data_IF_950590984854
#
_entry.id   IF_950590984854
#
_cell.length_a   1.000
_cell.length_b   1.000
_cell.length_c   1.000
_cell.angle_alpha   90.00
_cell.angle_beta   90.00
_cell.angle_gamma   90.00
#
_symmetry.space_group_name_H-M   'P 1'
#
loop_
_entity.id
_entity.type
_entity.pdbx_description
1 polymer ?
#
# COMPACT_ATOMS: atom_id res chain seq x y z
N UNK A 1 -16.13 24.22 -38.58
CA UNK A 1 -16.37 23.25 -37.43
C UNK A 1 -14.95 22.75 -37.79
N UNK A 2 -14.40 22.57 -36.50
CA UNK A 2 -13.15 21.88 -36.48
C UNK A 2 -13.65 20.80 -35.89
N UNK A 3 -13.23 19.43 -35.98
CA UNK A 3 -13.68 18.13 -35.70
C UNK A 3 -13.11 17.61 -34.69
N UNK A 4 -13.94 17.34 -33.79
CA UNK A 4 -13.70 16.77 -32.24
C UNK A 4 -12.75 15.67 -32.79
N UNK A 5 -11.87 15.68 -31.79
CA UNK A 5 -11.03 14.50 -31.37
C UNK A 5 -11.65 13.41 -31.35
N UNK A 6 -12.23 11.91 -32.07
CA UNK A 6 -12.69 11.48 -30.87
C UNK A 6 -11.81 10.54 -30.10
N UNK A 7 -11.87 9.83 -28.75
CA UNK A 7 -10.67 9.33 -27.71
C UNK A 7 -9.92 8.21 -28.87
N UNK A 8 -8.91 7.98 -28.97
CA UNK A 8 -8.37 7.19 -29.59
C UNK A 8 -8.38 5.62 -28.43
N UNK A 9 -9.20 5.32 -28.50
CA UNK A 9 -9.37 3.38 -27.98
C UNK A 9 -8.17 3.13 -26.90
N UNK A 10 -7.40 3.13 -28.54
CA UNK A 10 -6.17 2.58 -29.07
C UNK A 10 -5.08 2.90 -27.93
N UNK A 11 -5.50 4.26 -27.73
CA UNK A 11 -4.46 4.76 -27.01
C UNK A 11 -4.37 4.03 -25.37
N UNK A 12 -5.69 3.70 -24.72
CA UNK A 12 -5.91 3.52 -23.68
C UNK A 12 -5.57 2.06 -22.61
N UNK A 13 -4.84 0.98 -23.76
CA UNK A 13 -3.87 0.06 -23.17
C UNK A 13 -2.22 0.39 -23.46
N UNK A 14 -1.74 1.71 -24.11
CA UNK A 14 -0.41 1.64 -23.89
C UNK A 14 -0.59 2.95 -22.99
N UNK A 15 -1.26 3.68 -22.15
CA UNK A 15 -1.82 4.56 -21.21
C UNK A 15 -1.69 3.38 -19.95
N UNK A 16 -2.35 2.03 -19.61
CA UNK A 16 -2.59 1.55 -18.64
C UNK A 16 -1.01 0.57 -18.40
N UNK A 17 -0.40 0.59 -19.82
CA UNK A 17 1.13 -0.10 -19.72
C UNK A 17 2.11 0.88 -18.97
N UNK A 18 2.09 2.09 -19.23
CA UNK A 18 2.94 3.18 -18.51
C UNK A 18 2.74 3.00 -17.38
N UNK A 19 1.30 3.26 -16.67
CA UNK A 19 1.39 3.72 -15.58
C UNK A 19 0.79 1.94 -14.77
N UNK A 20 0.69 0.78 -15.39
CA UNK A 20 1.12 -0.04 -14.92
C UNK A 20 2.71 -0.24 -14.52
N UNK A 21 3.84 0.19 -15.27
CA UNK A 21 5.03 -0.06 -15.23
C UNK A 21 5.67 1.25 -13.64
N UNK A 22 4.97 2.09 -13.95
CA UNK A 22 4.98 3.70 -12.84
C UNK A 22 4.57 3.07 -11.50
N UNK A 23 3.60 2.59 -11.47
CA UNK A 23 2.95 2.11 -10.44
C UNK A 23 3.60 0.57 -9.70
N UNK A 24 3.98 -0.05 -10.73
CA UNK A 24 5.03 -1.63 -10.43
C UNK A 24 5.93 -1.41 -9.51
N UNK A 25 6.77 0.35 -10.23
CA UNK A 25 8.14 0.33 -9.39
C UNK A 25 7.78 1.05 -7.66
N UNK A 26 6.65 1.82 -7.94
CA UNK A 26 6.41 2.59 -6.65
C UNK A 26 5.80 1.34 -5.60
N UNK A 27 4.87 0.44 -5.76
CA UNK A 27 4.16 -0.24 -4.90
C UNK A 27 5.56 -1.35 -4.74
N UNK A 28 6.55 -1.90 -5.98
CA UNK A 28 7.15 -2.75 -5.53
C UNK A 28 8.40 -2.69 -4.19
N UNK A 29 8.50 -0.85 -4.74
CA UNK A 29 9.48 -0.60 -3.95
C UNK A 29 9.08 -0.55 -2.41
N UNK A 30 7.65 0.15 -2.27
CA UNK A 30 6.91 0.01 -0.81
C UNK A 30 7.00 -1.47 -0.58
N UNK A 31 6.88 -2.43 -1.35
CA UNK A 31 6.71 -3.90 -0.64
C UNK A 31 7.79 -4.37 -0.24
N UNK A 32 9.20 -3.71 -0.86
CA UNK A 32 10.27 -4.16 -0.54
C UNK A 32 10.82 -3.68 0.79
N UNK A 33 10.64 -2.49 1.11
CA UNK A 33 10.97 -1.60 2.18
C UNK A 33 9.80 -2.28 3.42
N UNK A 34 8.75 -3.14 3.29
CA UNK A 34 8.02 -3.46 4.53
C UNK A 34 8.72 -3.53 5.57
N UNK A 35 8.81 -3.24 6.36
CA UNK A 35 9.70 -3.78 7.91
C UNK A 35 9.45 -5.19 8.04
N UNK A 36 10.31 -6.31 8.87
CA UNK A 36 9.98 -7.41 9.22
C UNK A 36 9.62 -6.85 10.93
N UNK A 37 8.67 -6.68 11.44
CA UNK A 37 8.14 -6.33 13.07
C UNK A 37 8.46 -7.33 13.63
N UNK A 38 9.37 -7.70 14.71
CA UNK A 38 9.35 -8.97 15.35
C UNK A 38 8.36 -8.68 16.51
N UNK A 39 8.73 -9.56 17.45
CA UNK A 39 7.74 -9.37 18.70
C UNK A 39 8.42 -8.46 19.96
N UNK A 40 9.54 -8.27 19.46
CA UNK A 40 10.39 -7.35 20.81
C UNK A 40 10.20 -5.97 19.78
N UNK A 41 9.92 -5.66 18.33
CA UNK A 41 10.12 -4.31 17.93
C UNK A 41 7.77 -3.69 18.66
N UNK A 42 7.47 -4.68 18.23
CA UNK A 42 6.30 -4.54 18.82
C UNK A 42 5.85 -3.89 20.45
N UNK A 43 6.75 -5.15 20.61
CA UNK A 43 6.72 -4.36 22.50
C UNK A 43 7.23 -3.05 22.78
N UNK A 44 8.45 -2.76 22.30
CA UNK A 44 9.36 -1.77 22.31
C UNK A 44 8.07 -0.36 21.66
N UNK A 45 7.22 -0.65 20.75
CA UNK A 45 6.61 0.21 19.93
C UNK A 45 5.42 0.66 21.13
N UNK A 46 4.58 -0.38 21.99
CA UNK A 46 3.50 -0.43 22.57
C UNK A 46 3.96 0.33 23.79
N UNK A 47 5.48 -0.33 24.58
CA UNK A 47 5.65 0.49 25.40
C UNK A 47 5.99 1.60 25.46
N UNK A 48 7.12 2.28 24.17
CA UNK A 48 6.86 3.75 24.15
C UNK A 48 5.64 4.64 23.94
N UNK A 49 4.80 3.67 23.52
CA UNK A 49 3.27 4.62 22.74
C UNK A 49 2.41 4.84 23.98
N UNK A 50 2.71 3.75 24.89
CA UNK A 50 2.14 4.30 26.30
C UNK A 50 2.80 5.35 27.22
N UNK A 51 4.03 5.35 27.06
CA UNK A 51 4.79 6.21 27.76
C UNK A 51 4.73 7.78 27.08
N UNK A 52 4.17 8.06 26.09
CA UNK A 52 3.76 9.14 25.53
C UNK A 52 2.51 9.67 25.76
N UNK A 53 1.81 9.05 26.00
CA UNK A 53 0.25 8.99 26.32
C UNK A 53 0.30 9.01 27.92
N UNK A 54 0.87 8.52 28.82
CA UNK A 54 0.92 8.89 30.44
C UNK A 54 1.01 10.21 30.26
N UNK A 55 2.60 10.57 29.32
CA UNK A 55 3.26 11.84 29.71
C UNK A 55 2.43 13.02 29.47
N UNK A 56 1.67 12.59 28.08
CA UNK A 56 0.27 13.72 28.15
C UNK A 56 -0.75 13.95 28.40
N UNK A 57 -1.43 12.78 29.30
CA UNK A 57 -2.44 12.42 30.07
C UNK A 57 -2.20 13.50 31.56
N UNK A 58 -0.62 13.95 31.97
CA UNK A 58 -0.15 14.13 32.82
C UNK A 58 0.10 13.76 34.62
N UNK A 59 0.21 14.07 35.70
CA UNK A 59 0.34 13.19 36.53
C UNK A 59 -1.01 12.86 37.31
N UNK A 60 -1.97 14.08 37.37
CA UNK A 60 -2.83 14.54 37.70
C UNK A 60 -4.15 13.21 37.37
N UNK A 61 -3.88 12.47 35.96
CA UNK A 61 -5.06 11.76 35.61
C UNK A 61 -3.99 10.19 35.16
N UNK A 62 -3.52 9.69 36.24
CA UNK A 62 -2.55 8.62 35.54
C UNK A 62 -3.59 6.94 35.87
N UNK A 63 -3.85 6.45 34.81
CA UNK A 63 -4.74 5.38 34.82
C UNK A 63 -4.19 4.23 36.19
N UNK A 64 -5.14 3.68 36.46
CA UNK A 64 -4.86 2.61 37.82
C UNK A 64 -4.13 1.12 36.75
N UNK A 65 -3.57 0.43 37.12
CA UNK A 65 -2.53 -0.29 36.53
C UNK A 65 -3.42 -1.45 35.65
N UNK A 66 -4.24 -1.92 36.11
CA UNK A 66 -5.43 -2.63 35.12
C UNK A 66 -6.06 -1.48 34.37
N UNK A 67 -5.94 -0.53 33.75
CA UNK A 67 -6.44 0.21 32.87
C UNK A 67 -5.04 0.30 31.72
N UNK A 68 -4.10 0.21 32.43
CA UNK A 68 -2.80 0.65 31.78
C UNK A 68 -2.39 -0.44 30.82
N UNK A 69 -3.15 -1.96 31.47
CA UNK A 69 -2.63 -2.98 30.57
C UNK A 69 -3.86 -2.91 29.41
N UNK A 70 -4.73 -2.63 29.75
CA UNK A 70 -5.65 -2.52 28.72
C UNK A 70 -5.63 -1.29 27.79
N UNK A 71 -4.58 -0.35 28.19
CA UNK A 71 -4.01 0.44 26.97
C UNK A 71 -2.92 0.09 26.28
N UNK A 72 -2.29 -0.84 26.76
CA UNK A 72 -1.09 -1.21 26.05
C UNK A 72 -1.79 -2.32 24.92
N UNK A 73 -2.90 -3.40 25.17
CA UNK A 73 -3.59 -4.11 24.50
C UNK A 73 -4.18 -3.29 23.26
N UNK A 74 -4.66 -2.25 23.92
CA UNK A 74 -5.10 -1.53 22.64
C UNK A 74 -4.27 -0.70 21.61
N UNK A 75 -2.90 -0.28 22.04
CA UNK A 75 -2.14 0.23 21.36
C UNK A 75 -1.45 -0.97 20.57
N UNK A 76 -1.33 -2.03 20.90
CA UNK A 76 -0.64 -3.08 20.49
C UNK A 76 -1.55 -3.64 18.95
N UNK A 77 -2.91 -3.31 19.80
CA UNK A 77 -4.18 -3.98 18.14
C UNK A 77 -4.40 -3.14 16.81
N UNK A 78 -3.76 -1.32 17.33
CA UNK A 78 -3.65 -0.69 16.56
C UNK A 78 -2.62 -0.31 15.91
N UNK A 79 -1.70 -0.89 16.37
CA UNK A 79 -0.29 -1.01 15.64
C UNK A 79 -0.58 -2.10 14.55
N UNK A 80 -0.61 -3.28 15.43
CA UNK A 80 -1.05 -4.49 13.93
C UNK A 80 -1.86 -4.01 13.37
N UNK A 81 -3.00 -3.51 13.39
CA UNK A 81 -3.87 -3.13 12.44
C UNK A 81 -3.36 -2.02 11.38
N UNK A 82 -2.20 -1.09 11.74
CA UNK A 82 -1.36 -0.04 10.86
C UNK A 82 -0.80 -0.97 9.93
N UNK A 83 0.29 -2.08 10.24
CA UNK A 83 1.14 -2.63 9.96
C UNK A 83 0.24 -3.91 8.83
N UNK A 84 -0.97 -4.34 9.19
CA UNK A 84 -1.52 -5.03 8.68
C UNK A 84 -2.57 -4.32 7.23
N UNK A 85 -2.37 -3.18 7.47
CA UNK A 85 -3.40 -2.03 6.27
C UNK A 85 -2.14 -1.74 5.15
N UNK A 86 -0.84 -1.47 6.12
CA UNK A 86 0.19 -1.01 4.72
C UNK A 86 0.49 -1.80 4.22
N UNK A 87 0.63 -3.11 4.48
CA UNK A 87 0.83 -4.70 3.77
C UNK A 87 0.01 -4.63 3.02
N UNK A 88 -1.14 -5.01 2.90
CA UNK A 88 -2.62 -4.96 2.13
C UNK A 88 -2.10 -3.56 1.26
N UNK A 89 -2.44 -2.52 1.74
CA UNK A 89 -2.55 -1.53 0.53
C UNK A 89 -1.08 -2.06 -0.61
N UNK A 90 -0.10 -1.79 -0.12
CA UNK A 90 1.42 -2.50 -1.23
C UNK A 90 0.86 -3.46 -1.85
N UNK A 91 0.14 -4.59 -1.05
CA UNK A 91 0.23 -5.71 -2.05
C UNK A 91 -1.10 -5.51 -3.19
N UNK A 92 -2.10 -4.84 -2.58
CA UNK A 92 -3.42 -4.52 -3.41
C UNK A 92 -2.73 -3.98 -4.60
N UNK A 93 -1.98 -2.56 -4.00
CA UNK A 93 -1.39 -1.98 -5.48
C UNK A 93 -0.89 -2.18 -6.11
N UNK A 94 0.63 -3.23 -5.97
CA UNK A 94 1.28 -3.99 -6.57
C UNK A 94 0.54 -4.85 -7.58
N UNK A 95 -0.83 -5.84 -7.09
CA UNK A 95 -1.94 -6.59 -7.79
C UNK A 95 -2.45 -5.81 -9.03
N UNK A 96 -2.75 -4.56 -8.64
CA UNK A 96 -3.59 -3.63 -9.81
C UNK A 96 -2.42 -3.16 -10.26
N UNK A 97 -1.51 -3.46 -10.07
CA UNK A 97 -0.58 -2.53 -11.34
C UNK A 97 0.02 -3.38 -12.55
N UNK A 98 0.33 -4.69 -12.15
CA UNK A 98 0.29 -6.04 -12.59
C UNK A 98 -0.43 -6.02 -13.28
N UNK A 99 -1.59 -6.45 -13.11
CA UNK A 99 -2.89 -6.52 -13.98
C UNK A 99 -2.92 -5.71 -15.23
N UNK A 100 -2.54 -4.15 -14.60
CA UNK A 100 -2.33 -3.10 -15.75
C UNK A 100 -1.55 -3.63 -16.74
N UNK A 101 -0.39 -4.18 -16.49
CA UNK A 101 0.70 -4.31 -17.18
C UNK A 101 0.19 -6.00 -18.25
N UNK A 102 -0.24 -6.62 -17.41
CA UNK A 102 -0.90 -7.54 -18.06
C UNK A 102 -1.65 -7.27 -19.45
N UNK A 103 -2.58 -6.43 -19.06
CA UNK A 103 -3.76 -5.90 -20.14
C UNK A 103 -3.35 -4.97 -21.01
N UNK A 104 -2.06 -4.33 -20.73
CA UNK A 104 -1.54 -3.25 -21.88
C UNK A 104 -0.12 -3.97 -22.66
N UNK A 105 0.59 -4.59 -21.89
CA UNK A 105 1.41 -5.35 -22.97
C UNK A 105 1.01 -6.74 -23.18
N UNK A 106 -0.15 -7.41 -23.28
CA UNK A 106 -1.05 -8.27 -23.60
C UNK A 106 -1.70 -7.55 -25.58
N UNK A 107 -2.04 -6.76 -24.74
CA UNK A 107 -2.22 -5.76 -25.92
C UNK A 107 -1.23 -5.50 -27.45
N UNK A 108 -0.22 -5.13 -26.80
CA UNK A 108 1.03 -4.94 -27.60
C UNK A 108 1.67 -5.45 -27.85
N UNK A 109 1.44 -6.89 -27.30
CA UNK A 109 2.27 -8.15 -27.84
C UNK A 109 0.87 -8.76 -29.05
N UNK A 110 -0.10 -8.58 -29.01
CA UNK A 110 -1.15 -9.04 -29.93
C UNK A 110 -1.13 -8.04 -31.07
N UNK A 111 -1.53 -6.76 -30.91
CA UNK A 111 -0.93 -5.53 -32.13
C UNK A 111 0.76 -6.28 -33.03
N UNK A 112 2.15 -7.13 -31.95
CA UNK A 112 2.96 -7.03 -32.71
C UNK A 112 2.73 -8.25 -33.92
N UNK A 113 1.89 -9.38 -33.16
CA UNK A 113 1.99 -10.57 -33.47
C UNK A 113 0.92 -10.58 -34.76
N UNK A 114 0.10 -9.89 -34.68
CA UNK A 114 -1.48 -9.47 -35.89
C UNK A 114 0.00 -9.06 -36.60
N UNK A 115 0.33 -8.32 -36.71
CA UNK A 115 1.30 -7.09 -38.04
C UNK A 115 1.93 -8.00 -38.29
N UNK A 116 2.85 -9.44 -38.16
CA UNK A 116 3.42 -10.09 -38.37
C UNK A 116 2.81 -11.23 -39.66
N UNK A 117 1.88 -11.56 -39.03
CA UNK A 117 0.82 -12.38 -40.00
C UNK A 117 -0.07 -11.36 -41.09
N UNK A 118 -0.10 -10.66 -42.11
CA UNK A 118 -1.07 -9.77 -42.80
C UNK A 118 -1.25 -10.87 -43.80
#
# INVERSE_FOLDING_TARGET
MTPNPKPRLQALPIIALTVGLGLSAYYGEKWYLLPQYGEQDLRASVELNLALDLERRGPALQPSPEDRERLRQQIRQEIEADIARERKEATQGLISALLMLLFGGGYVGYVLTKKRHP
#
